data_IF_148948068167
#
_entry.id   IF_148948068167
#
_cell.length_a   1.000
_cell.length_b   1.000
_cell.length_c   1.000
_cell.angle_alpha   90.00
_cell.angle_beta   90.00
_cell.angle_gamma   90.00
#
_symmetry.space_group_name_H-M   'P 1'
#
loop_
_entity.id
_entity.type
_entity.pdbx_description
1 polymer ?
#
# COMPACT_ATOMS: atom_id res chain seq x y z
N UNK A 1 -7.82 12.87 5.77
CA UNK A 1 -7.71 11.82 4.52
C UNK A 1 -9.40 10.91 4.63
N UNK A 2 -9.12 10.30 3.26
CA UNK A 2 -10.88 9.36 3.32
C UNK A 2 -9.49 8.18 3.63
N UNK A 3 -9.52 7.17 4.94
CA UNK A 3 -8.86 5.94 5.16
C UNK A 3 -9.72 4.65 5.55
N UNK A 4 -11.07 4.80 5.02
CA UNK A 4 -11.71 3.49 5.41
C UNK A 4 -12.84 3.59 4.09
N UNK A 5 -12.48 2.44 3.63
CA UNK A 5 -13.73 1.90 3.00
C UNK A 5 -15.70 2.30 2.98
N UNK A 6 -15.70 2.67 1.95
CA UNK A 6 -17.64 3.58 2.02
C UNK A 6 -18.51 1.65 3.12
N UNK A 7 -18.64 1.10 1.87
CA UNK A 7 -18.70 -0.41 1.62
C UNK A 7 -17.48 -1.20 1.82
N UNK A 8 -17.40 -2.18 3.33
CA UNK A 8 -16.74 -3.06 3.31
C UNK A 8 -16.79 -4.50 3.16
N UNK A 9 -16.21 -5.05 2.62
CA UNK A 9 -16.37 -6.47 2.05
C UNK A 9 -17.86 -6.76 1.22
N UNK A 10 -18.44 -6.23 0.68
CA UNK A 10 -19.63 -6.00 -0.11
C UNK A 10 -19.53 -6.57 -1.02
N UNK A 11 -20.50 -7.47 -1.15
CA UNK A 11 -20.39 -8.50 -2.77
C UNK A 11 -21.05 -7.29 -3.97
N UNK A 12 -20.00 -7.46 -4.68
CA UNK A 12 -20.49 -6.58 -6.49
C UNK A 12 -20.74 -7.48 -7.37
N UNK A 13 -22.11 -6.88 -7.63
CA UNK A 13 -23.05 -7.83 -7.96
C UNK A 13 -22.71 -7.38 -9.70
N UNK A 14 -21.51 -6.72 -10.33
CA UNK A 14 -21.81 -5.85 -11.35
C UNK A 14 -19.86 -7.31 -11.58
N UNK A 15 -19.07 -7.29 -10.79
CA UNK A 15 -17.53 -7.63 -10.79
C UNK A 15 -17.74 -9.39 -10.52
N UNK A 16 -18.93 -9.55 -9.90
CA UNK A 16 -18.87 -10.73 -9.14
C UNK A 16 -18.16 -11.65 -8.07
N UNK A 17 -17.36 -10.51 -7.26
CA UNK A 17 -16.71 -10.80 -6.44
C UNK A 17 -16.96 -9.68 -4.82
N UNK A 18 -16.53 -10.18 -4.12
CA UNK A 18 -16.49 -9.20 -2.87
C UNK A 18 -15.28 -8.23 -3.25
N UNK A 19 -15.71 -7.19 -2.27
CA UNK A 19 -14.78 -5.75 -2.64
C UNK A 19 -14.87 -4.72 -1.53
N UNK A 20 -13.84 -4.41 -1.32
CA UNK A 20 -13.74 -3.27 -0.07
C UNK A 20 -13.79 -1.95 -1.27
N UNK A 21 -14.97 -0.65 -0.97
CA UNK A 21 -15.05 0.30 -1.89
C UNK A 21 -15.00 1.46 -1.16
N UNK A 22 -15.28 2.80 -2.09
CA UNK A 22 -15.75 3.79 -1.80
C UNK A 22 -15.27 4.91 -2.56
N UNK A 23 -16.02 6.15 -2.85
CA UNK A 23 -15.85 7.35 -3.09
C UNK A 23 -14.79 7.46 -4.40
N UNK A 24 -15.22 6.45 -5.45
CA UNK A 24 -14.62 5.77 -6.80
C UNK A 24 -13.44 5.25 -6.89
N UNK A 25 -13.36 4.71 -5.30
CA UNK A 25 -11.95 3.96 -5.36
C UNK A 25 -11.82 2.52 -4.72
N UNK A 26 -11.18 1.32 -4.70
CA UNK A 26 -10.89 0.39 -4.13
C UNK A 26 -10.26 0.46 -3.18
N UNK A 27 -10.68 -0.45 -1.73
CA UNK A 27 -9.88 -0.84 -0.51
C UNK A 27 -9.11 -1.73 -0.55
N UNK A 28 -7.67 -1.88 -0.53
CA UNK A 28 -7.05 -3.23 0.00
C UNK A 28 -6.25 -3.06 1.25
N UNK A 29 -5.76 -4.13 1.36
CA UNK A 29 -4.64 -4.36 2.44
C UNK A 29 -3.12 -4.58 1.93
N UNK A 30 -2.82 -3.78 2.61
CA UNK A 30 -1.10 -3.79 2.22
C UNK A 30 -0.89 -4.85 3.42
N UNK A 31 0.95 -5.08 3.16
CA UNK A 31 1.57 -5.86 3.71
C UNK A 31 1.99 -5.67 5.16
N UNK A 32 1.07 -4.63 6.03
CA UNK A 32 2.01 -3.66 7.10
C UNK A 32 -0.19 -3.75 7.47
N UNK A 33 -0.64 -4.32 6.62
CA UNK A 33 -2.19 -4.58 7.24
C UNK A 33 -2.88 -2.89 7.46
N UNK A 34 -2.41 -2.10 6.66
CA UNK A 34 -2.83 -0.78 6.65
C UNK A 34 -3.72 -0.66 5.27
N UNK A 35 -4.73 0.02 5.02
CA UNK A 35 -5.60 -0.03 4.00
C UNK A 35 -4.88 1.54 2.87
N UNK A 36 -4.94 0.62 1.99
CA UNK A 36 -4.38 1.27 0.91
C UNK A 36 -5.83 1.71 -0.17
N UNK A 37 -5.64 2.75 -0.81
CA UNK A 37 -6.80 3.30 -1.84
C UNK A 37 -6.18 3.81 -3.47
N UNK A 38 -7.45 3.22 -4.23
CA UNK A 38 -6.40 3.20 -5.52
C UNK A 38 -7.40 2.12 -6.84
N UNK A 39 -6.81 1.89 -7.86
CA UNK A 39 -7.25 1.59 -8.67
C UNK A 39 -6.59 0.24 -9.11
N UNK A 40 -7.05 -1.25 -9.44
CA UNK A 40 -6.47 -1.93 -10.17
C UNK A 40 -6.59 -1.89 -11.46
N UNK A 41 -5.91 -1.91 -12.89
CA UNK A 41 -6.29 -2.03 -14.19
C UNK A 41 -6.14 -3.27 -14.43
N UNK A 42 -6.78 -3.58 -15.68
CA UNK A 42 -7.07 -4.58 -17.02
C UNK A 42 -5.05 -4.99 -16.92
N UNK A 43 -4.51 -5.75 -16.87
CA UNK A 43 -3.45 -6.29 -17.74
C UNK A 43 -2.28 -6.08 -16.39
N UNK A 44 -2.61 -6.04 -14.90
CA UNK A 44 -1.90 -6.13 -13.70
C UNK A 44 -1.56 -4.73 -13.19
N UNK A 45 -1.65 -3.84 -14.19
CA UNK A 45 -1.28 -2.18 -13.73
C UNK A 45 -2.14 -1.79 -12.58
N UNK A 46 -1.79 -0.97 -12.14
CA UNK A 46 -1.91 -0.69 -10.61
C UNK A 46 -1.74 0.75 -9.84
N UNK A 47 -2.49 1.36 -9.31
CA UNK A 47 -1.84 2.63 -8.24
C UNK A 47 -2.75 2.67 -7.17
N UNK A 48 -1.86 2.69 -5.69
CA UNK A 48 -2.38 2.73 -4.90
C UNK A 48 -1.75 3.27 -3.88
N UNK A 49 -2.42 4.58 -2.86
CA UNK A 49 -1.75 5.41 -1.85
C UNK A 49 -2.08 4.28 -0.28
N UNK A 50 -1.28 4.39 0.31
CA UNK A 50 -1.51 4.31 1.95
C UNK A 50 -0.63 5.39 3.01
N UNK A 51 -2.14 6.24 3.05
CA UNK A 51 -1.88 7.27 4.10
C UNK A 51 -1.46 6.85 4.97
N UNK A 52 -0.99 5.94 5.56
CA UNK A 52 -0.84 5.44 7.40
C UNK A 52 0.59 5.72 7.16
N UNK A 53 1.31 5.01 6.10
CA UNK A 53 2.89 4.67 5.41
C UNK A 53 3.53 5.74 4.87
N UNK A 54 2.79 7.11 4.73
CA UNK A 54 3.17 7.60 3.53
C UNK A 54 3.46 6.77 2.64
N UNK A 55 3.06 6.45 1.34
CA UNK A 55 3.75 5.64 0.54
C UNK A 55 2.41 5.95 -0.53
N UNK A 56 2.85 5.87 -2.15
CA UNK A 56 2.43 5.99 -3.26
C UNK A 56 3.31 4.81 -3.89
N UNK A 57 2.64 3.98 -4.27
CA UNK A 57 2.53 3.28 -5.35
C UNK A 57 2.30 2.91 -6.68
N UNK A 58 2.81 3.20 -7.84
CA UNK A 58 2.14 3.37 -8.86
C UNK A 58 2.84 2.02 -10.33
N UNK A 59 2.30 0.61 -10.29
CA UNK A 59 2.98 0.07 -11.25
C UNK A 59 2.12 0.17 -12.37
N UNK A 60 2.73 0.23 -13.63
CA UNK A 60 2.48 0.32 -15.04
C UNK A 60 3.54 -0.66 -15.43
N UNK A 61 2.75 -1.80 -16.65
CA UNK A 61 3.58 -2.69 -17.63
C UNK A 61 2.85 -2.23 -18.88
N UNK A 62 3.73 -2.56 -19.87
CA UNK A 62 3.39 -2.93 -21.28
C UNK A 62 2.89 -4.92 -21.27
N UNK A 63 3.61 -5.53 -20.52
CA UNK A 63 3.40 -6.92 -20.69
C UNK A 63 1.70 -7.04 -19.71
N UNK A 64 0.99 -7.55 -20.75
CA UNK A 64 -0.71 -7.42 -20.17
C UNK A 64 -0.50 -9.00 -19.33
N UNK A 65 -1.06 -8.94 -18.36
CA UNK A 65 -1.05 -10.26 -17.38
C UNK A 65 -2.61 -10.65 -18.05
N UNK A 66 -2.48 -12.00 -18.05
CA UNK A 66 -3.94 -12.67 -17.86
C UNK A 66 -4.68 -12.82 -16.70
N UNK A 67 -4.16 -11.03 -15.59
CA UNK A 67 -4.77 -11.78 -14.05
C UNK A 67 -5.45 -10.53 -13.83
N UNK A 68 -6.74 -10.95 -13.15
CA UNK A 68 -7.40 -10.05 -12.26
C UNK A 68 -7.74 -10.21 -11.19
N UNK A 69 -7.72 -9.07 -10.57
CA UNK A 69 -7.51 -8.78 -8.94
C UNK A 69 -6.60 -7.93 -8.42
N UNK A 70 -6.58 -7.82 -7.15
CA UNK A 70 -5.37 -6.81 -6.96
C UNK A 70 -4.32 -6.71 -6.88
N UNK A 71 -3.52 -8.05 -6.39
CA UNK A 71 -2.21 -8.19 -6.59
C UNK A 71 -1.64 -9.26 -7.05
N UNK A 72 -1.40 -8.56 -8.62
CA UNK A 72 -0.23 -9.44 -9.44
C UNK A 72 0.98 -9.82 -9.15
N UNK A 73 1.51 -10.80 -9.32
CA UNK A 73 2.45 -11.41 -8.05
C UNK A 73 3.91 -10.42 -8.62
N UNK A 74 3.77 -9.53 -9.21
CA UNK A 74 4.85 -8.78 -9.86
C UNK A 74 5.20 -7.10 -9.30
N UNK A 75 3.10 -6.79 -9.09
CA UNK A 75 3.40 -5.88 -8.29
C UNK A 75 3.42 -6.10 -6.30
N UNK A 76 2.99 -7.14 -6.16
CA UNK A 76 2.98 -7.31 -4.72
C UNK A 76 4.72 -7.72 -4.35
N UNK A 77 5.43 -7.95 -4.97
CA UNK A 77 6.50 -8.29 -4.77
C UNK A 77 7.45 -6.82 -4.94
N UNK A 78 7.08 -5.79 -5.82
CA UNK A 78 7.38 -4.76 -5.57
C UNK A 78 7.43 -3.72 -4.30
N UNK A 79 5.93 -4.02 -4.14
CA UNK A 79 4.94 -3.08 -3.09
C UNK A 79 5.90 -3.49 -1.63
N UNK A 80 5.86 -4.80 -1.56
CA UNK A 80 6.82 -5.18 -0.30
C UNK A 80 7.87 -5.27 0.12
N UNK A 81 8.80 -4.85 -1.35
CA UNK A 81 10.46 -4.45 -1.30
C UNK A 81 10.46 -2.76 -0.69
N UNK A 82 9.32 -1.73 -1.11
CA UNK A 82 9.46 -0.76 -1.12
C UNK A 82 9.16 -0.70 0.22
N UNK A 83 8.20 -1.18 1.19
CA UNK A 83 7.38 -1.28 2.65
C UNK A 83 8.59 -1.91 2.93
N UNK A 84 9.89 -2.36 2.68
CA UNK A 84 10.88 -3.07 4.02
C UNK A 84 11.70 -1.96 3.75
N UNK A 85 12.24 -1.02 2.60
CA UNK A 85 12.91 0.24 2.41
C UNK A 85 12.52 0.99 3.86
N UNK A 86 11.35 1.72 3.70
CA UNK A 86 10.53 2.62 4.25
C UNK A 86 10.83 1.92 6.07
N UNK A 87 10.79 0.58 6.40
CA UNK A 87 10.98 0.05 7.47
C UNK A 87 11.86 0.04 7.66
N UNK A 88 13.18 0.21 7.10
CA UNK A 88 14.86 0.24 7.68
C UNK A 88 15.08 1.73 7.75
N UNK A 89 14.63 2.17 7.09
CA UNK A 89 14.65 4.13 6.83
C UNK A 89 14.29 4.44 8.46
N UNK A 90 12.95 4.25 8.48
CA UNK A 90 12.49 4.54 9.77
C UNK A 90 13.20 4.13 11.21
N UNK A 91 13.82 3.40 10.95
CA UNK A 91 14.58 2.22 12.36
C UNK A 91 15.76 3.35 12.35
N UNK A 92 16.18 3.45 11.18
CA UNK A 92 17.90 4.16 10.96
C UNK A 92 17.76 5.84 11.44
N UNK A 93 16.92 6.24 11.49
CA UNK A 93 16.51 7.43 11.64
C UNK A 93 16.56 7.67 13.49
N UNK A 94 15.62 6.83 13.60
CA UNK A 94 15.10 6.34 15.39
C UNK A 94 16.52 6.15 16.19
N UNK A 95 17.39 5.66 15.57
CA UNK A 95 18.94 4.96 16.55
C UNK A 95 19.82 6.37 16.39
N UNK A 96 19.50 7.29 15.31
CA UNK A 96 20.50 8.50 15.29
C UNK A 96 19.97 9.29 16.42
N UNK A 97 18.79 9.89 16.25
CA UNK A 97 17.95 10.16 17.10
C UNK A 97 18.19 10.39 18.77
N UNK A 98 17.77 9.03 18.79
CA UNK A 98 18.42 8.62 20.36
C UNK A 98 20.34 8.46 20.85
N UNK A 99 20.80 8.42 19.99
CA UNK A 99 22.14 8.44 20.19
C UNK A 99 22.53 9.68 20.36
N UNK A 100 21.82 10.80 19.84
CA UNK A 100 21.65 12.40 19.85
C UNK A 100 21.59 12.87 21.32
N UNK A 101 20.02 12.31 21.72
CA UNK A 101 19.78 12.66 22.70
C UNK A 101 20.59 12.03 23.62
N UNK A 102 21.38 11.10 23.68
CA UNK A 102 22.27 10.09 25.05
C UNK A 102 23.24 11.25 25.10
N UNK A 103 24.07 12.00 23.87
CA UNK A 103 25.09 12.52 23.75
C UNK A 103 24.94 14.08 24.33
N UNK A 104 23.80 14.44 24.72
CA UNK A 104 22.93 15.63 25.60
C UNK A 104 22.86 15.36 26.82
N UNK A 105 22.86 14.35 27.68
CA UNK A 105 22.75 14.16 28.57
C UNK A 105 23.47 13.97 29.10
N UNK A 106 25.12 13.55 28.69
CA UNK A 106 26.20 13.51 29.32
C UNK A 106 26.82 14.64 29.43
N UNK A 107 26.17 15.89 29.17
CA UNK A 107 26.76 17.10 29.05
C UNK A 107 26.30 17.84 30.58
#
# INVERSE_FOLDING_TARGET
>A
AILHPQFHKEFDHALGIEESKGYGFVYTRSCKNSWQIGHPAIGGQCVYMDPVNDVVVCYLTNGVKSWVGDHPLCFHNLQSKIYEIISKRSKSSSASAEVIDAAIREK
#
